data_IF_029352541617
#
_entry.id   IF_029352541617
#
_cell.length_a   1.000
_cell.length_b   1.000
_cell.length_c   1.000
_cell.angle_alpha   90.00
_cell.angle_beta   90.00
_cell.angle_gamma   90.00
#
_symmetry.space_group_name_H-M   'P 1'
#
loop_
_entity.id
_entity.type
_entity.pdbx_description
1 polymer ?
#
# COMPACT_ATOMS: atom_id res chain seq x y z
N UNK A 1 13.18 -7.34 -5.36
CA UNK A 1 13.62 -6.83 -4.85
C UNK A 1 14.08 -6.20 -3.54
N UNK A 2 14.81 -7.33 -2.84
CA UNK A 2 14.90 -7.57 -1.26
C UNK A 2 15.71 -6.46 -0.76
N UNK A 3 16.37 -5.80 -1.02
CA UNK A 3 16.95 -4.86 -0.38
C UNK A 3 16.22 -3.39 -0.49
N UNK A 4 15.02 -3.46 -1.13
CA UNK A 4 14.24 -2.17 -1.40
C UNK A 4 13.42 -2.93 -0.51
N UNK A 5 12.90 -3.90 -0.20
CA UNK A 5 11.58 -4.24 0.92
C UNK A 5 12.38 -3.60 2.17
N UNK A 6 13.56 -4.16 2.61
CA UNK A 6 14.05 -3.68 4.06
C UNK A 6 14.43 -2.36 4.15
N UNK A 7 14.44 -1.28 2.96
CA UNK A 7 13.96 -0.18 3.38
C UNK A 7 12.67 0.20 3.81
N UNK A 8 12.05 -0.40 2.88
CA UNK A 8 10.26 0.23 3.22
C UNK A 8 9.70 -0.54 4.90
N UNK A 9 10.19 -1.90 5.24
CA UNK A 9 10.06 -2.63 6.45
C UNK A 9 10.77 -1.23 7.30
N UNK A 10 11.72 -1.22 7.42
CA UNK A 10 12.34 0.50 8.08
C UNK A 10 11.54 1.58 8.15
N UNK A 11 11.39 2.02 7.43
CA UNK A 11 10.63 3.45 7.55
C UNK A 11 9.08 2.88 7.89
N UNK A 12 8.68 1.64 7.59
CA UNK A 12 7.29 1.47 8.41
C UNK A 12 7.50 1.12 10.18
N UNK A 13 8.58 0.19 10.30
CA UNK A 13 8.41 0.19 11.85
C UNK A 13 8.76 1.60 12.51
N UNK A 14 9.88 2.80 12.00
CA UNK A 14 9.91 3.75 12.75
C UNK A 14 8.28 5.09 12.53
N UNK A 15 8.37 4.53 11.62
CA UNK A 15 6.50 5.17 11.54
C UNK A 15 5.44 4.56 12.59
N UNK A 16 5.49 3.27 12.91
CA UNK A 16 5.02 2.42 13.83
C UNK A 16 5.64 2.44 15.33
N UNK A 17 6.66 3.23 15.37
CA UNK A 17 7.12 3.56 17.04
C UNK A 17 7.69 4.89 16.97
N UNK A 18 6.80 5.66 15.76
CA UNK A 18 6.99 7.19 15.73
C UNK A 18 8.04 7.79 16.11
N UNK A 19 9.56 7.22 15.72
CA UNK A 19 10.68 7.46 15.68
C UNK A 19 10.70 8.33 14.29
N UNK A 20 10.84 9.28 14.40
CA UNK A 20 10.60 10.82 13.26
C UNK A 20 12.21 10.74 12.88
N UNK A 21 12.80 10.64 13.48
CA UNK A 21 14.68 10.47 13.05
C UNK A 21 15.32 9.90 12.29
N UNK A 22 14.79 8.45 12.65
CA UNK A 22 14.84 6.92 12.08
C UNK A 22 13.96 6.96 10.73
N UNK A 23 12.96 7.64 10.52
CA UNK A 23 11.88 7.28 9.47
C UNK A 23 12.54 8.20 8.41
N UNK A 24 12.90 9.53 8.65
CA UNK A 24 13.70 10.51 7.71
C UNK A 24 14.99 9.89 7.41
N UNK A 25 15.77 9.21 8.06
CA UNK A 25 17.08 8.52 7.63
C UNK A 25 16.92 7.49 7.07
N UNK A 26 15.84 6.40 6.75
CA UNK A 26 15.59 5.41 6.51
C UNK A 26 14.64 5.60 4.82
N UNK A 27 14.56 6.59 4.74
CA UNK A 27 13.50 7.56 3.85
C UNK A 27 14.43 8.52 2.84
N UNK A 28 15.62 8.63 3.69
CA UNK A 28 16.65 9.54 2.38
C UNK A 28 17.73 8.25 2.17
N UNK A 29 17.97 7.05 2.73
CA UNK A 29 18.80 6.24 2.27
C UNK A 29 18.31 5.13 0.99
N UNK A 30 16.86 5.23 1.53
CA UNK A 30 16.06 4.73 0.12
C UNK A 30 16.20 4.98 -0.80
N UNK A 31 15.89 6.65 -1.00
CA UNK A 31 15.78 7.53 -1.99
C UNK A 31 16.85 7.76 -2.39
N UNK A 32 18.46 7.61 -2.04
CA UNK A 32 20.01 7.54 -2.16
C UNK A 32 20.55 6.35 -3.00
N UNK A 33 19.77 4.79 -2.57
CA UNK A 33 19.77 3.49 -3.18
C UNK A 33 19.24 3.90 -4.78
N UNK A 34 18.01 4.22 -4.89
CA UNK A 34 17.17 3.83 -6.01
C UNK A 34 18.22 5.07 -6.84
N UNK A 35 18.86 6.50 -6.67
CA UNK A 35 19.10 7.20 -7.82
C UNK A 35 20.43 6.49 -7.98
N UNK A 36 21.37 5.89 -6.95
CA UNK A 36 22.48 4.65 -7.20
C UNK A 36 22.00 3.63 -8.14
N UNK A 37 21.24 2.92 -8.25
CA UNK A 37 20.65 1.96 -9.28
C UNK A 37 19.84 2.68 -10.37
N UNK A 38 19.95 3.93 -10.74
CA UNK A 38 19.06 4.23 -11.88
C UNK A 38 17.77 3.46 -11.73
N UNK A 39 16.82 2.99 -10.40
CA UNK A 39 15.39 2.71 -10.36
C UNK A 39 14.90 4.22 -10.34
N UNK A 40 14.05 4.30 -11.52
CA UNK A 40 13.35 5.15 -11.84
C UNK A 40 11.87 4.94 -11.50
N UNK A 41 11.08 5.32 -10.82
CA UNK A 41 9.86 4.58 -10.08
C UNK A 41 8.60 5.29 -11.50
N UNK A 42 8.67 6.49 -12.36
CA UNK A 42 8.07 6.46 -12.84
C UNK A 42 8.01 5.82 -14.23
N UNK A 43 9.37 5.27 -14.86
CA UNK A 43 9.72 4.07 -15.59
C UNK A 43 9.01 3.50 -16.53
N UNK A 44 8.01 2.57 -15.36
CA UNK A 44 6.83 1.79 -15.48
C UNK A 44 5.45 2.35 -15.93
N UNK A 45 5.56 3.24 -15.59
CA UNK A 45 3.93 4.13 -15.66
C UNK A 45 4.09 4.90 -16.81
N UNK A 46 5.08 5.19 -17.62
CA UNK A 46 5.34 5.83 -19.17
C UNK A 46 4.35 4.84 -20.23
N UNK A 47 4.37 3.24 -20.18
CA UNK A 47 4.12 2.85 -21.58
C UNK A 47 2.61 2.56 -21.14
N UNK A 48 1.25 1.97 -20.04
CA UNK A 48 0.33 3.15 -19.68
C UNK A 48 -0.18 3.96 -19.87
N UNK A 49 0.25 5.01 -19.98
CA UNK A 49 0.22 6.61 -20.45
C UNK A 49 0.21 6.63 -21.31
N UNK A 50 1.64 6.24 -22.47
CA UNK A 50 1.35 6.33 -23.91
C UNK A 50 0.46 5.46 -24.27
N UNK A 51 -0.02 4.61 -23.91
CA UNK A 51 -1.48 3.65 -24.59
C UNK A 51 -2.84 4.07 -24.27
N UNK A 52 -3.02 4.54 -23.16
CA UNK A 52 -4.44 5.56 -22.81
C UNK A 52 -4.96 6.18 -24.17
N UNK A 53 -4.26 7.12 -24.28
CA UNK A 53 -4.97 7.68 -25.61
C UNK A 53 -5.30 7.17 -26.53
N UNK A 54 -4.48 6.23 -27.15
CA UNK A 54 -4.63 5.41 -28.38
C UNK A 54 -6.15 4.57 -27.82
N UNK A 55 -5.62 3.65 -26.58
CA UNK A 55 -7.40 2.77 -26.49
C UNK A 55 -8.70 3.98 -25.81
N UNK A 56 -8.81 5.15 -25.88
CA UNK A 56 -9.65 6.13 -25.64
C UNK A 56 -10.49 6.47 -27.30
N UNK A 57 -9.12 6.89 -27.71
CA UNK A 57 -9.53 7.45 -29.50
C UNK A 57 -10.14 5.74 -30.23
N UNK A 58 -9.65 4.56 -30.03
CA UNK A 58 -10.00 3.28 -30.75
C UNK A 58 -11.38 3.10 -30.22
N UNK A 59 -11.48 3.44 -28.62
CA UNK A 59 -13.03 3.13 -28.04
C UNK A 59 -13.97 3.83 -28.50
N UNK A 60 -13.82 5.24 -28.62
CA UNK A 60 -14.64 6.36 -29.14
C UNK A 60 -14.69 6.04 -30.01
N UNK A 61 -14.35 5.66 -31.15
CA UNK A 61 -14.27 5.36 -32.71
C UNK A 61 -15.33 3.94 -32.67
N UNK A 62 -14.93 2.94 -32.28
CA UNK A 62 -15.48 1.74 -32.44
C UNK A 62 -17.10 1.85 -31.82
N UNK A 63 -17.26 2.76 -30.67
CA UNK A 63 -18.70 2.62 -30.14
C UNK A 63 -19.30 3.90 -31.34
N UNK A 64 -18.91 4.57 -31.90
CA UNK A 64 -19.43 5.46 -32.55
C UNK A 64 -19.81 5.05 -34.45
N UNK A 65 -19.16 4.30 -34.13
CA UNK A 65 -19.18 3.52 -35.65
C UNK A 65 -20.02 2.29 -35.30
N UNK A 66 -20.11 1.68 -34.34
CA UNK A 66 -21.66 0.98 -33.81
C UNK A 66 -23.03 0.95 -33.85
N UNK A 67 -22.79 2.87 -33.38
CA UNK A 67 -23.98 3.69 -32.84
C UNK A 67 -24.37 4.01 -34.27
N UNK A 68 -23.43 4.37 -35.24
CA UNK A 68 -24.17 5.04 -36.62
C UNK A 68 -23.72 3.70 -37.22
N UNK A 69 -24.74 2.58 -37.51
CA UNK A 69 -24.06 1.44 -37.76
C UNK A 69 -23.22 1.26 -38.92
N UNK A 70 -21.90 1.39 -39.18
CA UNK A 70 -21.29 0.82 -40.78
C UNK A 70 -22.02 -0.29 -40.82
N UNK A 71 -22.43 -0.19 -42.26
CA UNK A 71 -22.79 -1.46 -43.00
C UNK A 71 -21.38 -2.63 -43.17
N UNK A 72 -20.12 -2.46 -43.11
CA UNK A 72 -19.05 -3.28 -43.03
C UNK A 72 -19.32 -4.19 -41.57
N UNK A 73 -19.65 -3.05 -40.09
CA UNK A 73 -19.33 -3.85 -39.22
C UNK A 73 -20.62 -5.05 -39.01
N UNK A 74 -21.85 -4.81 -39.65
CA UNK A 74 -23.13 -5.44 -39.58
C UNK A 74 -22.62 -6.93 -40.47
N UNK A 75 -21.54 -6.93 -40.99
CA UNK A 75 -21.81 -8.58 -41.53
C UNK A 75 -20.11 -8.63 -41.45
N UNK A 76 -19.70 -8.15 -40.72
CA UNK A 76 -18.57 -8.44 -40.40
C UNK A 76 -17.50 -8.98 -39.40
N UNK A 77 -18.63 -9.74 -38.76
CA UNK A 77 -18.59 -10.56 -37.47
C UNK A 77 -18.27 -12.26 -38.21
N UNK A 78 -17.88 -12.92 -37.32
CA UNK A 78 -17.51 -14.65 -37.04
C UNK A 78 -18.49 -15.22 -36.41
N UNK A 79 -19.45 -16.64 -37.44
CA UNK A 79 -19.83 -17.14 -37.02
C UNK A 79 -21.26 -17.06 -35.85
N UNK A 80 -20.73 -16.76 -35.05
CA UNK A 80 -21.90 -16.58 -33.96
C UNK A 80 -22.74 -15.38 -33.84
N UNK A 81 -21.21 -14.53 -33.84
CA UNK A 81 -21.36 -12.99 -33.70
C UNK A 81 -21.47 -12.48 -34.85
N UNK A 82 -22.67 -12.44 -36.40
CA UNK A 82 -21.94 -11.52 -37.63
C UNK A 82 -22.04 -10.03 -37.37
N UNK A 83 -23.30 -9.48 -36.69
CA UNK A 83 -23.18 -8.50 -36.52
C UNK A 83 -22.59 -7.45 -35.15
N UNK A 84 -21.31 -7.08 -35.44
CA UNK A 84 -20.48 -6.10 -34.64
C UNK A 84 -21.31 -5.15 -33.83
N UNK A 85 -21.75 -4.48 -34.51
CA UNK A 85 -22.52 -3.08 -33.95
C UNK A 85 -23.54 -3.52 -32.68
N UNK A 86 -23.80 -4.58 -32.59
CA UNK A 86 -24.86 -5.11 -31.22
C UNK A 86 -23.86 -6.04 -29.74
N UNK A 87 -24.34 -6.24 -29.27
CA UNK A 87 -23.95 -7.15 -27.99
C UNK A 87 -23.83 -8.59 -28.27
N UNK A 88 -22.81 -8.99 -28.05
CA UNK A 88 -22.76 -10.59 -28.13
C UNK A 88 -24.12 -11.43 -27.69
N UNK A 89 -24.62 -11.87 -28.30
CA UNK A 89 -25.68 -12.84 -28.00
C UNK A 89 -25.74 -13.87 -27.07
N UNK A 90 -24.42 -14.73 -27.57
CA UNK A 90 -23.95 -15.62 -25.96
C UNK A 90 -23.15 -15.42 -24.99
N UNK A 91 -22.69 -13.82 -25.03
CA UNK A 91 -21.95 -13.84 -24.24
C UNK A 91 -20.18 -14.04 -24.39
N UNK A 92 -20.29 -14.64 -25.21
CA UNK A 92 -18.57 -15.93 -25.23
C UNK A 92 -17.56 -14.68 -25.14
N UNK A 93 -17.66 -14.14 -26.58
CA UNK A 93 -16.92 -12.46 -26.27
C UNK A 93 -15.94 -12.37 -25.16
N UNK A 94 -17.32 -11.44 -24.33
CA UNK A 94 -16.92 -10.61 -23.20
C UNK A 94 -15.93 -11.52 -22.24
N UNK A 95 -16.02 -12.84 -21.97
CA UNK A 95 -16.01 -13.83 -21.17
C UNK A 95 -14.54 -14.02 -21.76
N UNK A 96 -14.65 -14.63 -22.88
CA UNK A 96 -12.85 -14.56 -23.40
C UNK A 96 -11.88 -13.36 -23.41
N UNK A 97 -12.54 -12.04 -23.57
CA UNK A 97 -11.67 -10.87 -23.71
C UNK A 97 -11.46 -10.78 -22.10
N UNK A 98 -12.32 -10.94 -21.00
CA UNK A 98 -12.05 -11.01 -19.95
C UNK A 98 -11.17 -11.95 -19.22
N UNK A 99 -11.15 -13.31 -19.59
CA UNK A 99 -9.55 -14.32 -19.88
C UNK A 99 -8.77 -13.95 -20.28
N UNK A 100 -8.14 -13.44 -21.08
CA UNK A 100 -7.28 -12.82 -22.29
C UNK A 100 -6.45 -11.95 -21.35
N UNK A 101 -7.72 -10.76 -20.97
CA UNK A 101 -6.65 -9.83 -20.48
C UNK A 101 -6.08 -10.03 -19.11
N UNK A 102 -7.03 -10.77 -17.89
CA UNK A 102 -6.67 -11.56 -16.91
C UNK A 102 -5.07 -12.45 -16.96
N UNK A 103 -5.18 -12.76 -18.85
CA UNK A 103 -3.81 -13.60 -19.08
C UNK A 103 -3.04 -12.57 -19.21
N UNK A 104 -3.08 -11.25 -19.95
CA UNK A 104 -2.32 -9.85 -20.08
C UNK A 104 -1.54 -9.52 -18.44
N UNK A 105 -2.39 -9.19 -17.85
CA UNK A 105 -2.42 -8.82 -16.57
C UNK A 105 -1.45 -9.95 -15.60
N UNK A 106 -1.81 -10.91 -15.34
CA UNK A 106 -1.04 -12.10 -15.20
C UNK A 106 0.77 -11.96 -15.31
N UNK A 107 0.79 -12.14 -16.46
CA UNK A 107 2.10 -12.20 -17.14
C UNK A 107 3.02 -10.47 -17.23
N UNK A 108 2.02 -9.54 -17.38
CA UNK A 108 2.70 -8.71 -16.79
C UNK A 108 3.24 -8.18 -15.30
N UNK A 109 2.30 -8.35 -14.27
CA UNK A 109 2.43 -8.53 -13.18
C UNK A 109 3.73 -9.16 -12.75
N UNK A 110 3.74 -9.97 -13.30
CA UNK A 110 5.46 -11.06 -12.76
C UNK A 110 6.76 -9.97 -13.41
N UNK A 111 6.32 -9.31 -13.96
CA UNK A 111 7.73 -8.44 -15.03
C UNK A 111 7.91 -7.28 -14.11
N UNK A 112 6.80 -6.84 -13.64
CA UNK A 112 7.03 -5.16 -13.29
C UNK A 112 6.30 -5.23 -11.76
N UNK A 113 6.44 -5.76 -10.68
CA UNK A 113 5.80 -5.67 -9.50
C UNK A 113 5.76 -6.82 -8.59
N UNK A 114 7.31 -6.63 -7.93
CA UNK A 114 7.86 -7.65 -7.03
C UNK A 114 8.47 -6.68 -5.84
N UNK A 115 7.07 -5.77 -5.34
CA UNK A 115 7.33 -4.90 -3.52
C UNK A 115 6.29 -5.45 -3.14
N UNK A 116 6.64 -6.29 -1.93
CA UNK A 116 5.32 -6.72 -0.75
C UNK A 116 4.35 -5.73 -0.72
N UNK A 117 4.78 -4.66 -0.37
CA UNK A 117 3.95 -3.48 0.08
C UNK A 117 2.63 -3.30 -1.08
N UNK A 118 2.75 -3.64 -2.34
CA UNK A 118 1.69 -3.72 -3.64
C UNK A 118 0.95 -5.32 -3.82
N UNK A 119 0.90 -5.93 -2.87
CA UNK A 119 0.40 -7.37 -2.94
C UNK A 119 -1.02 -6.89 -2.67
N UNK A 120 -1.31 -6.06 -2.04
CA UNK A 120 -2.95 -5.46 -2.07
C UNK A 120 -3.52 -5.06 -3.53
N UNK A 121 -2.51 -4.18 -3.76
CA UNK A 121 -2.30 -3.40 -5.25
C UNK A 121 -2.71 -4.45 -6.71
N UNK A 122 -1.85 -5.97 -6.45
CA UNK A 122 -2.17 -6.61 -7.45
C UNK A 122 -2.83 -7.77 -7.68
N UNK A 123 -3.53 -8.05 -6.08
CA UNK A 123 -4.76 -8.51 -6.00
C UNK A 123 -5.86 -7.75 -6.54
N UNK A 124 -6.11 -6.89 -6.16
CA UNK A 124 -7.26 -5.78 -6.71
C UNK A 124 -6.90 -5.88 -8.07
N UNK A 125 -5.67 -5.40 -9.09
CA UNK A 125 -5.88 -5.56 -10.54
C UNK A 125 -6.10 -6.96 -10.69
N UNK A 126 -5.69 -7.91 -10.06
CA UNK A 126 -6.68 -8.91 -10.75
C UNK A 126 -7.97 -9.35 -10.99
N UNK A 127 -8.18 -8.68 -9.64
CA UNK A 127 -9.84 -9.08 -9.45
C UNK A 127 -10.59 -8.17 -10.56
N UNK A 128 -9.95 -6.92 -10.87
CA UNK A 128 -10.41 -6.30 -11.78
C UNK A 128 -11.14 -6.62 -13.23
N UNK A 129 -10.39 -7.13 -13.90
CA UNK A 129 -11.28 -7.56 -15.38
C UNK A 129 -12.74 -8.60 -14.54
N UNK A 130 -12.59 -8.93 -13.70
CA UNK A 130 -13.79 -9.53 -13.78
C UNK A 130 -15.06 -8.59 -13.00
N UNK A 131 -14.30 -7.40 -12.42
CA UNK A 131 -15.47 -6.60 -12.01
C UNK A 131 -15.78 -5.70 -12.84
N UNK A 132 -15.41 -5.56 -13.82
CA UNK A 132 -15.46 -4.88 -15.27
C UNK A 132 -16.45 -5.28 -16.11
N UNK A 133 -16.15 -6.85 -16.32
CA UNK A 133 -16.91 -7.69 -17.10
C UNK A 133 -18.68 -7.29 -17.28
N UNK A 134 -19.78 -6.89 -16.34
CA UNK A 134 -21.09 -6.98 -16.26
C UNK A 134 -21.29 -5.48 -16.50
N UNK A 135 -20.58 -4.24 -16.56
CA UNK A 135 -20.20 -2.63 -16.95
C UNK A 135 -20.09 -3.16 -18.32
N UNK A 136 -19.33 -3.77 -18.74
CA UNK A 136 -19.06 -3.51 -20.19
C UNK A 136 -20.15 -5.25 -21.22
N UNK A 137 -20.32 -6.12 -20.92
CA UNK A 137 -21.06 -7.02 -21.08
C UNK A 137 -22.13 -6.75 -22.05
N UNK A 138 -23.01 -5.12 -22.04
CA UNK A 138 -23.63 -4.46 -22.90
C UNK A 138 -23.18 -3.49 -24.24
N UNK A 139 -21.88 -3.93 -24.07
CA UNK A 139 -21.11 -3.06 -25.24
C UNK A 139 -21.15 -4.25 -26.67
N UNK A 140 -20.80 -3.18 -27.63
CA UNK A 140 -20.86 -3.76 -29.25
C UNK A 140 -20.08 -4.42 -29.24
N UNK A 141 -20.22 -5.45 -29.99
CA UNK A 141 -19.01 -6.71 -30.14
C UNK A 141 -17.64 -6.45 -31.06
N UNK A 142 -18.09 -5.28 -31.48
CA UNK A 142 -16.90 -4.41 -32.17
C UNK A 142 -16.00 -3.99 -31.35
N UNK A 143 -15.67 -3.56 -29.79
CA UNK A 143 -14.84 -2.77 -28.90
C UNK A 143 -14.22 -4.31 -28.15
N UNK A 144 -15.09 -5.53 -28.19
CA UNK A 144 -14.65 -6.96 -27.61
C UNK A 144 -13.45 -7.38 -29.07
N UNK A 145 -13.51 -7.75 -30.07
CA UNK A 145 -13.01 -7.41 -31.25
C UNK A 145 -11.43 -7.00 -31.06
N UNK A 146 -11.71 -5.62 -30.84
CA UNK A 146 -10.64 -4.37 -30.23
C UNK A 146 -9.66 -5.21 -29.34
N UNK A 147 -10.24 -5.36 -28.35
CA UNK A 147 -9.66 -5.98 -27.40
C UNK A 147 -9.21 -7.05 -27.37
N UNK A 148 -9.84 -8.29 -28.34
CA UNK A 148 -9.03 -9.68 -28.28
C UNK A 148 -7.68 -9.41 -28.98
N UNK A 149 -7.95 -8.88 -29.59
CA UNK A 149 -7.01 -8.52 -30.51
C UNK A 149 -5.56 -8.18 -30.19
N UNK A 150 -5.82 -6.61 -29.49
CA UNK A 150 -4.41 -5.89 -28.78
C UNK A 150 -4.34 -7.50 -27.42
N UNK A 151 -4.97 -7.97 -26.98
CA UNK A 151 -4.52 -8.64 -26.00
C UNK A 151 -3.72 -10.43 -26.11
N UNK A 152 -4.36 -10.76 -27.45
CA UNK A 152 -3.47 -11.45 -28.28
C UNK A 152 -2.61 -11.14 -28.88
N UNK A 153 -2.31 -10.23 -29.17
CA UNK A 153 -0.76 -9.61 -29.76
C UNK A 153 -0.02 -9.15 -28.48
N UNK A 154 -0.37 -8.48 -27.71
CA UNK A 154 0.18 -8.27 -25.90
C UNK A 154 0.48 -10.03 -25.48
N UNK A 155 -0.06 -11.16 -25.45
CA UNK A 155 0.76 -12.07 -25.05
C UNK A 155 1.70 -12.72 -25.88
N UNK A 156 1.38 -12.69 -27.39
CA UNK A 156 2.62 -12.85 -28.60
C UNK A 156 3.75 -12.52 -28.44
N UNK A 157 3.63 -10.89 -28.24
CA UNK A 157 4.65 -10.01 -27.76
C UNK A 157 5.44 -10.80 -26.47
N UNK A 158 4.53 -10.79 -25.28
CA UNK A 158 5.29 -11.05 -23.93
C UNK A 158 6.07 -12.73 -24.24
N UNK A 159 5.23 -13.65 -24.89
CA UNK A 159 5.65 -14.84 -25.20
C UNK A 159 6.81 -15.20 -26.02
N UNK A 160 7.29 -14.07 -27.10
CA UNK A 160 8.14 -13.84 -27.89
C UNK A 160 9.41 -13.29 -26.92
N UNK A 161 9.24 -12.07 -26.36
CA UNK A 161 9.99 -11.62 -25.89
C UNK A 161 10.46 -12.71 -24.32
N UNK A 162 9.86 -13.46 -24.10
CA UNK A 162 10.18 -15.13 -22.99
C UNK A 162 11.07 -16.11 -23.78
N UNK A 163 11.44 -15.80 -25.09
CA UNK A 163 11.94 -16.89 -26.00
C UNK A 163 13.23 -17.01 -25.54
N UNK A 164 14.66 -17.64 -25.31
CA UNK A 164 15.71 -17.28 -24.73
C UNK A 164 16.70 -16.71 -26.24
N UNK A 165 16.51 -16.93 -27.63
CA UNK A 165 17.01 -16.71 -28.23
C UNK A 165 16.83 -14.97 -28.52
N UNK A 166 15.38 -14.75 -28.41
CA UNK A 166 14.89 -13.66 -28.99
C UNK A 166 15.85 -12.28 -27.85
N UNK A 167 15.83 -13.09 -26.68
CA UNK A 167 16.21 -11.90 -25.63
C UNK A 167 17.81 -11.94 -25.87
N UNK A 168 18.68 -13.00 -26.21
CA UNK A 168 19.99 -13.03 -26.27
C UNK A 168 20.25 -12.03 -27.81
N UNK A 169 19.60 -11.95 -28.79
CA UNK A 169 19.46 -11.31 -30.00
C UNK A 169 19.13 -10.05 -29.56
N UNK A 170 18.26 -9.58 -28.36
CA UNK A 170 17.92 -7.83 -27.90
C UNK A 170 19.01 -7.91 -26.74
N UNK A 171 19.82 -8.34 -26.72
CA UNK A 171 20.81 -7.86 -25.46
C UNK A 171 20.05 -8.04 -24.18
N UNK A 172 18.91 -8.40 -23.56
CA UNK A 172 17.82 -8.41 -22.86
C UNK A 172 18.59 -9.07 -21.36
N UNK A 173 18.60 -8.21 -20.25
CA UNK A 173 19.51 -8.68 -19.56
C UNK A 173 18.91 -10.31 -18.30
N UNK A 174 19.13 -11.50 -18.78
CA UNK A 174 18.43 -12.42 -17.64
C UNK A 174 17.70 -11.77 -16.46
N UNK A 175 16.71 -12.05 -16.59
CA UNK A 175 15.71 -11.70 -15.24
C UNK A 175 16.64 -12.55 -13.91
N UNK A 176 16.89 -12.50 -12.61
CA UNK A 176 17.89 -12.55 -11.77
C UNK A 176 16.76 -13.04 -10.82
N UNK A 177 16.61 -14.21 -10.77
CA UNK A 177 15.60 -14.83 -9.86
C UNK A 177 16.07 -14.85 -8.45
N UNK A 178 15.51 -14.47 -7.48
CA UNK A 178 16.01 -14.78 -6.24
C UNK A 178 15.85 -15.45 -5.71
N UNK A 179 16.53 -16.15 -4.62
CA UNK A 179 16.18 -16.99 -4.12
C UNK A 179 15.40 -16.84 -2.82
N UNK A 180 14.00 -18.17 -2.63
CA UNK A 180 12.97 -17.83 -2.30
C UNK A 180 12.59 -17.34 -1.04
N UNK A 181 14.06 -18.56 -0.15
CA UNK A 181 14.51 -18.17 1.52
C UNK A 181 14.54 -16.85 1.95
N UNK A 182 15.34 -15.93 1.13
CA UNK A 182 15.33 -14.53 1.30
C UNK A 182 14.37 -13.65 0.85
N UNK A 183 13.25 -14.20 0.61
CA UNK A 183 12.26 -13.05 0.48
C UNK A 183 10.91 -13.25 1.94
N UNK A 184 10.66 -12.01 2.19
CA UNK A 184 9.66 -12.31 2.97
C UNK A 184 8.51 -13.09 2.94
N UNK A 185 8.23 -13.92 3.75
CA UNK A 185 7.18 -15.00 2.99
C UNK A 185 5.97 -14.65 2.32
N UNK A 186 5.57 -14.98 1.48
CA UNK A 186 4.36 -14.34 0.88
C UNK A 186 3.26 -15.00 1.76
N UNK A 187 2.65 -13.86 2.69
CA UNK A 187 1.37 -13.73 3.52
C UNK A 187 0.19 -14.39 2.35
N UNK A 188 -0.60 -15.55 3.05
CA UNK A 188 -1.88 -15.39 2.33
C UNK A 188 -2.81 -14.14 2.28
N UNK A 189 -3.50 -14.00 1.00
CA UNK A 189 -4.54 -12.95 0.88
C UNK A 189 -5.63 -11.86 2.22
N UNK A 190 -5.95 -13.53 2.94
CA UNK A 190 -6.73 -12.90 3.98
C UNK A 190 -5.73 -12.55 5.30
N UNK A 191 -4.43 -12.80 5.24
CA UNK A 191 -3.45 -12.50 6.71
C UNK A 191 -2.85 -10.96 5.85
N UNK A 192 -2.96 -10.88 4.28
CA UNK A 192 -2.32 -9.24 4.28
C UNK A 192 -3.47 -8.17 4.22
N UNK A 193 -4.72 -8.59 4.25
CA UNK A 193 -6.18 -7.69 4.34
C UNK A 193 -6.15 -7.31 5.71
N UNK A 194 -6.17 -8.61 6.37
CA UNK A 194 -6.62 -8.07 7.95
C UNK A 194 -5.31 -7.29 8.52
N UNK A 195 -3.73 -7.84 8.25
CA UNK A 195 -2.92 -6.54 8.03
C UNK A 195 -2.99 -5.33 7.69
N UNK A 196 -3.37 -5.05 6.66
CA UNK A 196 -3.00 -3.78 5.78
C UNK A 196 -4.63 -2.71 6.84
N UNK A 197 -5.61 -3.66 6.98
CA UNK A 197 -6.43 -2.60 7.82
C UNK A 197 -6.28 -2.38 9.32
N UNK A 198 -5.37 -3.61 9.86
CA UNK A 198 -5.11 -3.08 11.36
C UNK A 198 -3.57 -1.86 10.89
N UNK A 199 -3.34 -1.76 9.82
CA UNK A 199 -1.77 -1.02 9.53
C UNK A 199 -3.14 0.38 9.58
N UNK A 200 -3.72 0.63 8.15
CA UNK A 200 -4.39 1.60 8.36
C UNK A 200 -5.18 2.34 9.40
N UNK A 201 -5.90 1.46 10.62
CA UNK A 201 -6.64 1.65 12.11
C UNK A 201 -5.10 2.44 12.76
N UNK A 202 -4.12 1.68 12.85
CA UNK A 202 -2.77 2.47 13.55
C UNK A 202 -2.23 3.91 12.86
N UNK A 203 -2.46 3.74 11.87
CA UNK A 203 -2.16 5.08 10.77
C UNK A 203 -2.62 6.20 10.86
N UNK A 204 -4.26 5.73 11.37
CA UNK A 204 -5.53 6.54 11.36
C UNK A 204 -5.02 7.14 12.96
N UNK A 205 -5.06 6.76 13.83
CA UNK A 205 -5.15 7.18 15.16
C UNK A 205 -3.42 7.72 15.71
N UNK A 206 -2.11 7.28 14.85
CA UNK A 206 -1.07 8.35 14.74
C UNK A 206 -1.62 9.80 14.43
N UNK A 207 -2.53 9.50 13.32
CA UNK A 207 -2.44 11.45 12.58
C UNK A 207 -3.37 12.11 13.30
N UNK A 208 -4.62 11.45 14.22
CA UNK A 208 -5.49 11.87 15.40
C UNK A 208 -4.40 12.60 16.39
N UNK A 209 -3.53 11.69 16.72
CA UNK A 209 -2.69 12.14 17.46
C UNK A 209 -1.86 12.80 17.51
N UNK A 210 -1.19 13.30 16.08
CA UNK A 210 -0.25 14.61 15.79
C UNK A 210 -1.55 15.42 15.72
N UNK A 211 -2.26 15.32 15.02
CA UNK A 211 -3.46 16.44 15.14
C UNK A 211 -3.69 17.20 16.14
N UNK A 212 -4.34 16.30 16.99
CA UNK A 212 -4.46 16.98 18.81
C UNK A 212 -3.21 17.42 19.35
N UNK A 213 -1.93 17.03 19.06
CA UNK A 213 -0.34 17.51 19.45
C UNK A 213 -0.40 19.24 18.75
N UNK A 214 -0.44 19.49 17.33
CA UNK A 214 -0.58 20.32 16.58
C UNK A 214 -1.69 21.32 17.52
N UNK A 215 -2.90 21.01 17.89
CA UNK A 215 -3.79 21.62 18.07
C UNK A 215 -3.89 22.17 19.52
N UNK A 216 -2.50 21.11 20.33
CA UNK A 216 -2.93 21.47 21.34
C UNK A 216 -3.01 22.89 22.40
N UNK A 217 -2.30 23.99 21.51
CA UNK A 217 -2.84 25.08 21.93
C UNK A 217 -4.23 25.88 22.36
N UNK A 218 -4.66 25.52 21.15
CA UNK A 218 -6.03 25.90 20.88
C UNK A 218 -6.96 25.22 21.94
N UNK A 219 -6.92 23.65 21.83
CA UNK A 219 -7.76 23.02 22.99
C UNK A 219 -7.26 23.22 24.20
N UNK A 220 -6.29 23.84 24.64
CA UNK A 220 -5.72 24.54 26.44
C UNK A 220 -7.05 25.76 26.42
N UNK A 221 -6.61 26.66 25.35
CA UNK A 221 -7.19 27.92 25.58
C UNK A 221 -8.75 27.77 25.56
N UNK A 222 -9.73 26.85 24.85
CA UNK A 222 -10.97 26.44 24.52
C UNK A 222 -11.64 25.91 26.37
N UNK A 223 -10.50 25.66 26.92
CA UNK A 223 -11.13 24.77 28.46
C UNK A 223 -11.47 25.85 28.97
N UNK A 224 -12.34 25.21 30.32
CA UNK A 224 -12.34 26.12 31.21
C UNK A 224 -11.46 26.19 32.37
N UNK A 225 -11.21 27.61 32.74
CA UNK A 225 -9.84 27.88 33.54
C UNK A 225 -10.19 27.31 35.02
N UNK A 226 -8.94 26.36 35.05
CA UNK A 226 -8.77 25.82 36.09
C UNK A 226 -7.86 26.45 37.42
N UNK A 227 -8.34 26.60 38.48
CA UNK A 227 -7.95 27.37 39.86
C UNK A 227 -6.25 26.44 40.39
N UNK A 228 -5.33 27.00 39.92
CA UNK A 228 -3.98 27.05 40.13
C UNK A 228 -3.42 27.66 41.77
N UNK A 229 -2.99 27.19 42.06
CA UNK A 229 -2.61 27.12 43.73
C UNK A 229 -0.96 27.85 43.51
N UNK A 230 -0.44 28.71 44.14
CA UNK A 230 0.24 29.86 43.85
C UNK A 230 1.88 29.14 44.62
N UNK A 231 1.67 27.83 45.25
CA UNK A 231 2.72 26.83 45.74
C UNK A 231 1.77 25.32 45.53
N UNK A 232 3.14 24.80 45.64
CA UNK A 232 2.54 23.28 45.41
C UNK A 232 1.66 22.37 46.37
N UNK A 233 0.29 22.49 46.77
CA UNK A 233 -0.24 22.22 48.16
C UNK A 233 -0.26 20.81 48.33
N UNK A 234 0.35 19.87 47.72
CA UNK A 234 0.88 18.58 48.26
C UNK A 234 2.51 18.85 48.78
N UNK A 235 3.02 19.61 48.88
CA UNK A 235 4.46 19.94 50.19
C UNK A 235 3.64 20.76 51.15
N UNK A 236 2.73 21.65 51.04
CA UNK A 236 2.38 22.00 52.50
C UNK A 236 2.02 20.69 53.49
N UNK A 237 3.24 20.52 54.37
CA UNK A 237 3.24 19.51 55.56
C UNK A 237 3.77 20.96 56.62
N UNK A 238 3.29 20.71 57.39
CA UNK A 238 3.28 22.45 58.49
C UNK A 238 4.31 22.33 59.38
N UNK A 239 5.15 23.40 59.29
CA UNK A 239 6.44 23.75 60.08
C UNK A 239 5.58 24.16 61.47
N UNK A 240 4.36 24.46 61.65
CA UNK A 240 4.06 25.59 62.73
C UNK A 240 2.32 24.80 64.16
N UNK A 241 2.79 23.22 63.98
CA UNK A 241 2.07 22.35 64.51
C UNK A 241 2.64 22.12 65.67
N UNK A 242 2.73 23.11 67.15
CA UNK A 242 3.13 22.52 68.19
C UNK A 242 2.65 21.89 68.75
N UNK A 243 3.41 20.70 69.33
CA UNK A 243 2.69 19.50 70.26
C UNK A 243 2.12 19.36 71.42
N UNK A 244 0.63 20.23 71.35
CA UNK A 244 -0.20 19.66 72.71
C UNK A 244 -0.24 17.99 72.76
N UNK A 245 1.16 16.96 73.54
CA UNK A 245 0.42 15.93 73.87
C UNK A 245 -0.74 15.95 75.41
N UNK A 246 -1.44 14.80 75.21
CA UNK A 246 -1.41 14.05 76.46
C UNK A 246 -1.21 12.52 76.00
N UNK A 247 -0.28 11.87 77.30
CA UNK A 247 0.28 10.80 77.26
C UNK A 247 -0.85 9.85 76.26
N UNK A 248 -0.31 8.41 75.74
CA UNK A 248 -0.34 7.29 76.26
C UNK A 248 0.81 6.09 75.93
N UNK A 249 1.27 5.41 75.95
CA UNK A 249 1.60 4.48 75.80
C UNK A 249 2.44 3.74 74.46
N UNK A 250 3.86 3.50 74.53
CA UNK A 250 4.46 2.25 74.18
C UNK A 250 4.67 2.31 72.79
N UNK A 251 5.96 2.08 72.07
CA UNK A 251 6.56 1.40 71.84
C UNK A 251 8.29 1.71 71.19
N UNK A 252 9.49 1.74 72.02
CA UNK A 252 10.48 1.99 72.02
C UNK A 252 11.12 1.60 69.94
N UNK A 253 11.07 3.05 69.06
CA UNK A 253 12.25 2.96 68.07
C UNK A 253 13.02 3.28 68.27
N UNK A 254 13.93 2.55 67.97
CA UNK A 254 15.36 3.08 67.96
C UNK A 254 15.97 4.25 66.90
N UNK A 255 16.25 5.20 67.53
CA UNK A 255 16.73 6.91 66.52
C UNK A 255 17.91 6.66 66.09
N UNK A 256 17.87 6.65 64.66
CA UNK A 256 18.56 6.57 63.47
C UNK A 256 19.80 7.05 63.88
N UNK A 257 21.40 6.24 64.29
CA UNK A 257 22.46 6.78 64.15
C UNK A 257 22.36 7.29 63.09
N UNK A 258 24.07 8.89 63.21
CA UNK A 258 24.07 9.64 61.86
C UNK A 258 25.15 8.68 61.16
N UNK A 259 25.66 7.39 61.56
CA UNK A 259 27.01 6.74 61.19
C UNK A 259 26.69 5.42 61.06
N UNK A 260 25.83 4.22 59.69
CA UNK A 260 25.48 3.26 59.57
C UNK A 260 26.60 2.44 59.77
N UNK A 261 27.49 2.47 59.81
CA UNK A 261 29.14 1.63 59.61
C UNK A 261 29.16 1.26 61.23
N UNK A 262 29.02 2.03 62.11
CA UNK A 262 29.53 1.66 63.92
C UNK A 262 28.95 0.49 64.01
N UNK A 263 27.81 0.12 63.68
CA UNK A 263 27.10 -0.93 64.15
C UNK A 263 27.82 -2.47 63.31
N UNK A 264 28.57 -2.25 62.29
CA UNK A 264 28.72 -3.59 61.29
C UNK A 264 30.36 -4.33 61.65
N UNK A 265 31.14 -2.96 62.07
CA UNK A 265 32.89 -3.29 62.52
C UNK A 265 32.64 -3.20 64.07
N UNK A 266 32.80 -3.81 64.52
CA UNK A 266 33.57 -4.01 66.48
C UNK A 266 34.76 -3.78 66.15
#
# INVERSE_FOLDING_TARGET
MPEMQKFSARIREAKLSGDQAEFYKATIEMTHYQKKHDIKFFRPLILPLTQAPIFISFFIALREMANLPVPSLQTGGLWWFQDLTVSDPIYVLPLVVTATMWGVLELGAETGMQSSDLQLMRNVIRVMPLAVLPVTIHFPSAVFMYWLSSNVFSLCQVACLRFPAVRTALKIPQRVVHDPSKLPPREGFLKSFKKGWKNAEIAHRLREREERMQKHLDLAARGPLRQTFTHNPLLQHDPSRSPNTPNSSTNSVKANTKKPWQDTLG
#
